data_IF_895824621847
#
_entry.id   IF_895824621847
#
_cell.length_a   1.000
_cell.length_b   1.000
_cell.length_c   1.000
_cell.angle_alpha   90.00
_cell.angle_beta   90.00
_cell.angle_gamma   90.00
#
_symmetry.space_group_name_H-M   'P 1'
#
loop_
_entity.id
_entity.type
_entity.pdbx_description
1 polymer ?
#
# COMPACT_ATOMS: atom_id res chain seq x y z
N UNK A 1 -13.46 4.12 -10.76
CA UNK A 1 -12.16 4.19 -10.62
C UNK A 1 -12.19 5.68 -9.50
N UNK A 2 -11.11 5.31 -8.35
CA UNK A 2 -10.61 6.54 -7.93
C UNK A 2 -10.17 7.97 -8.81
N UNK A 3 -10.84 8.86 -8.70
CA UNK A 3 -10.10 9.75 -9.57
C UNK A 3 -9.28 11.21 -8.90
N UNK A 4 -9.08 11.01 -7.33
CA UNK A 4 -8.22 11.53 -6.35
C UNK A 4 -7.49 10.54 -5.59
N UNK A 5 -6.63 11.88 -4.69
CA UNK A 5 -6.26 11.06 -3.41
C UNK A 5 -6.81 10.87 -2.34
N UNK A 6 -8.18 11.77 -1.92
CA UNK A 6 -9.14 11.44 -0.87
C UNK A 6 -10.04 9.92 -1.21
N UNK A 7 -10.26 10.11 -2.58
CA UNK A 7 -10.62 8.38 -3.00
C UNK A 7 -10.10 7.51 -2.90
N UNK A 8 -8.95 7.82 -3.13
CA UNK A 8 -8.18 6.27 -2.81
C UNK A 8 -7.57 6.26 -1.30
N UNK A 9 -8.09 7.23 -0.61
CA UNK A 9 -7.81 7.04 1.47
C UNK A 9 -8.90 5.54 1.56
N UNK A 10 -10.43 6.75 1.05
CA UNK A 10 -11.44 6.34 1.08
C UNK A 10 -11.69 4.56 0.90
N UNK A 11 -11.30 4.40 -0.43
CA UNK A 11 -10.82 2.75 -0.93
C UNK A 11 -10.50 2.72 0.09
N UNK A 12 -9.49 2.31 0.44
CA UNK A 12 -8.19 1.73 1.79
C UNK A 12 -9.03 1.71 3.00
N UNK A 13 -9.87 2.70 3.30
CA UNK A 13 -10.57 2.46 4.51
C UNK A 13 -12.57 1.89 4.36
N UNK A 14 -12.42 1.94 3.32
CA UNK A 14 -13.53 1.13 3.20
C UNK A 14 -13.91 -0.37 2.82
N UNK A 15 -12.69 -0.73 1.67
CA UNK A 15 -12.85 -2.14 1.46
C UNK A 15 -11.96 -3.01 2.40
N UNK A 16 -12.75 -3.47 3.22
CA UNK A 16 -12.57 -4.24 4.53
C UNK A 16 -13.73 -4.27 4.69
N UNK A 17 -13.65 -6.15 5.31
CA UNK A 17 -15.09 -6.52 6.18
C UNK A 17 -15.96 -5.43 7.02
N UNK A 18 -17.07 -5.71 7.34
CA UNK A 18 -17.68 -4.60 8.18
C UNK A 18 -18.21 -2.79 7.20
N UNK A 19 -16.56 -2.36 6.90
CA UNK A 19 -17.51 -0.99 6.28
C UNK A 19 -17.77 -1.20 4.81
N UNK A 20 -17.73 -2.38 4.11
CA UNK A 20 -17.94 -2.78 2.93
C UNK A 20 -19.48 -2.23 2.21
N UNK A 21 -20.53 -2.59 3.34
CA UNK A 21 -21.67 -2.15 3.08
C UNK A 21 -21.77 -1.16 3.12
N UNK A 22 -21.13 -0.06 3.37
CA UNK A 22 -21.30 1.35 3.21
C UNK A 22 -20.79 2.25 1.69
N UNK A 23 -20.12 0.89 1.10
CA UNK A 23 -19.73 1.42 -0.56
C UNK A 23 -20.20 1.19 -1.11
N UNK A 24 -21.96 0.81 -1.65
CA UNK A 24 -22.94 1.57 -2.41
C UNK A 24 -23.04 2.63 -2.23
N UNK A 25 -23.53 3.22 -0.62
CA UNK A 25 -23.69 4.36 -0.68
C UNK A 25 -22.97 5.77 -0.87
N UNK A 26 -21.48 5.37 -0.69
CA UNK A 26 -20.18 6.19 -1.10
C UNK A 26 -20.27 6.54 -2.33
N UNK A 27 -20.59 5.41 -3.21
CA UNK A 27 -20.47 5.21 -4.59
C UNK A 27 -21.50 6.68 -5.45
N UNK A 28 -22.56 6.05 -4.86
CA UNK A 28 -23.90 6.57 -5.41
C UNK A 28 -23.61 7.95 -5.08
N UNK A 29 -23.22 8.49 -3.70
CA UNK A 29 -23.27 10.16 -3.60
C UNK A 29 -21.94 10.76 -3.82
N UNK A 30 -21.16 9.87 -4.25
CA UNK A 30 -19.72 10.51 -5.03
C UNK A 30 -20.07 10.73 -6.53
N UNK A 31 -21.15 10.21 -7.23
CA UNK A 31 -21.63 10.31 -8.79
C UNK A 31 -22.46 11.13 -8.51
N UNK A 32 -23.66 11.56 -7.65
CA UNK A 32 -24.47 12.90 -7.15
C UNK A 32 -24.21 13.57 -6.20
N UNK A 33 -23.55 14.13 -5.99
CA UNK A 33 -23.04 14.58 -4.82
C UNK A 33 -24.33 16.02 -4.33
N UNK A 34 -24.77 16.33 -5.33
CA UNK A 34 -26.23 17.04 -5.52
C UNK A 34 -27.29 16.68 -4.63
N UNK A 35 -26.98 15.25 -4.31
CA UNK A 35 -28.13 14.64 -3.57
C UNK A 35 -27.73 14.28 -2.03
N UNK A 36 -26.77 14.38 -1.43
CA UNK A 36 -26.20 14.13 -0.43
C UNK A 36 -27.10 15.12 0.16
N UNK A 37 -27.51 14.69 1.56
CA UNK A 37 -28.30 15.27 2.27
C UNK A 37 -27.53 15.09 3.81
N UNK A 38 -27.37 16.13 4.80
CA UNK A 38 -27.18 15.93 6.27
C UNK A 38 -28.16 16.34 6.99
N UNK A 39 -28.35 15.42 8.01
CA UNK A 39 -28.66 15.37 9.22
C UNK A 39 -28.95 16.90 10.02
N UNK A 40 -28.23 17.41 10.18
CA UNK A 40 -27.61 18.88 10.98
C UNK A 40 -26.69 19.42 9.20
N UNK A 41 -26.50 21.01 9.55
CA UNK A 41 -25.62 22.02 8.44
C UNK A 41 -24.53 21.59 8.91
N UNK A 42 -23.82 21.40 10.56
CA UNK A 42 -23.01 21.39 11.24
C UNK A 42 -22.46 20.31 10.59
N UNK A 43 -22.71 19.30 10.21
CA UNK A 43 -21.99 17.84 9.69
C UNK A 43 -21.62 18.22 7.94
N UNK A 44 -21.99 18.97 6.95
CA UNK A 44 -21.53 19.11 5.88
C UNK A 44 -19.77 19.38 6.12
N UNK A 45 -19.83 20.32 6.63
CA UNK A 45 -17.92 20.84 7.15
C UNK A 45 -17.25 19.67 7.54
N UNK A 46 -17.41 18.40 8.31
CA UNK A 46 -16.99 17.21 8.75
C UNK A 46 -17.38 15.98 7.46
N UNK A 47 -18.26 16.11 6.71
CA UNK A 47 -18.58 14.73 5.98
C UNK A 47 -18.23 15.19 4.48
N UNK A 48 -18.25 16.28 4.32
CA UNK A 48 -18.20 16.70 2.45
C UNK A 48 -17.39 15.91 2.23
N UNK A 49 -15.85 15.67 2.40
CA UNK A 49 -14.77 15.11 1.92
C UNK A 49 -15.05 13.62 1.95
N UNK A 50 -16.18 12.84 2.42
CA UNK A 50 -16.37 11.44 2.23
C UNK A 50 -17.91 11.22 1.77
N UNK A 51 -18.49 12.91 1.30
CA UNK A 51 -20.02 12.67 0.59
C UNK A 51 -21.22 12.28 1.46
N UNK A 52 -21.19 12.52 2.92
CA UNK A 52 -21.69 12.39 3.52
C UNK A 52 -21.74 11.66 4.63
N UNK A 53 -21.01 10.27 3.71
CA UNK A 53 -20.65 9.13 4.43
C UNK A 53 -19.55 9.24 6.02
N UNK A 54 -19.79 8.87 7.10
CA UNK A 54 -18.72 8.46 8.36
C UNK A 54 -17.50 7.18 8.01
N UNK A 55 -16.66 7.88 7.66
CA UNK A 55 -15.18 6.81 7.10
C UNK A 55 -14.26 6.66 8.17
N UNK A 56 -13.59 8.22 8.93
CA UNK A 56 -12.91 8.11 9.32
C UNK A 56 -13.00 7.77 11.15
N UNK A 57 -12.11 7.67 11.91
CA UNK A 57 -12.50 8.24 13.31
C UNK A 57 -12.16 9.55 13.86
N UNK A 58 -11.15 10.21 13.39
CA UNK A 58 -11.11 11.84 13.29
C UNK A 58 -12.45 12.25 13.03
N UNK A 59 -13.19 11.71 12.23
CA UNK A 59 -14.98 12.41 11.51
C UNK A 59 -15.36 11.87 13.09
N UNK A 60 -15.65 11.02 13.50
CA UNK A 60 -16.69 10.69 14.99
C UNK A 60 -15.91 12.10 15.89
N UNK A 61 -15.07 12.17 15.96
CA UNK A 61 -14.27 12.80 16.78
C UNK A 61 -14.51 14.62 16.88
N UNK A 62 -14.47 14.72 15.43
CA UNK A 62 -14.97 16.05 14.80
C UNK A 62 -16.81 16.07 14.98
N UNK A 63 -17.66 15.43 15.04
CA UNK A 63 -18.70 15.14 15.31
C UNK A 63 -19.22 15.60 16.71
N UNK A 64 -18.39 14.94 17.70
CA UNK A 64 -18.46 15.01 18.94
C UNK A 64 -18.41 16.53 19.65
N UNK A 65 -17.17 17.13 19.30
CA UNK A 65 -16.56 18.57 19.01
C UNK A 65 -17.62 19.47 18.33
N UNK A 66 -17.89 19.43 17.55
CA UNK A 66 -18.41 20.49 16.69
C UNK A 66 -19.92 20.65 17.03
N UNK A 67 -20.43 19.34 17.66
CA UNK A 67 -22.25 19.29 17.94
C UNK A 67 -22.67 19.42 19.20
N UNK A 68 -21.21 18.87 19.65
CA UNK A 68 -21.72 18.62 21.67
C UNK A 68 -20.67 19.37 22.57
N UNK A 69 -19.54 20.03 21.85
CA UNK A 69 -18.77 20.93 22.45
C UNK A 69 -17.65 20.08 23.25
N UNK A 70 -17.20 18.69 22.73
CA UNK A 70 -16.56 17.97 23.76
C UNK A 70 -15.22 18.60 23.52
N UNK A 71 -14.30 18.33 24.23
CA UNK A 71 -12.76 18.54 23.79
C UNK A 71 -12.38 17.61 23.83
N UNK A 72 -11.11 17.35 22.55
CA UNK A 72 -10.31 16.83 21.75
C UNK A 72 -10.43 15.25 22.33
N UNK A 73 -9.83 15.51 23.92
CA UNK A 73 -9.34 14.38 24.62
C UNK A 73 -10.55 13.35 24.94
N UNK A 74 -11.40 13.87 25.54
CA UNK A 74 -12.71 13.52 25.74
C UNK A 74 -12.96 12.91 24.85
N UNK A 75 -13.35 13.42 23.05
CA UNK A 75 -13.84 12.65 22.08
C UNK A 75 -13.12 11.60 21.76
N UNK A 76 -11.48 11.37 21.95
CA UNK A 76 -11.06 10.31 21.75
C UNK A 76 -11.47 9.33 22.79
N UNK A 77 -11.45 9.32 23.98
CA UNK A 77 -12.19 8.64 24.87
C UNK A 77 -13.28 7.63 24.29
N UNK A 78 -14.11 8.41 23.76
CA UNK A 78 -15.65 7.94 23.42
C UNK A 78 -15.40 7.52 22.39
N UNK A 79 -14.90 7.61 21.50
CA UNK A 79 -14.43 7.38 20.23
C UNK A 79 -14.21 5.74 20.03
N UNK A 80 -12.77 5.50 20.96
CA UNK A 80 -12.11 4.50 21.74
C UNK A 80 -13.81 3.17 21.99
N UNK A 81 -14.59 3.83 23.25
CA UNK A 81 -15.26 3.01 24.02
C UNK A 81 -16.60 2.69 23.05
N UNK A 82 -16.37 3.23 21.84
CA UNK A 82 -17.71 2.91 20.94
C UNK A 82 -17.47 2.12 20.71
N UNK A 83 -16.00 1.71 19.84
CA UNK A 83 -15.02 0.97 18.90
C UNK A 83 -15.18 -0.15 20.17
N UNK A 84 -15.32 -0.40 21.23
CA UNK A 84 -15.06 -1.51 22.33
C UNK A 84 -16.74 -2.19 22.79
N UNK A 85 -17.57 -0.71 22.04
CA UNK A 85 -19.15 -1.87 22.58
C UNK A 85 -19.18 -2.02 23.88
N UNK A 86 -18.81 -0.71 24.34
CA UNK A 86 -19.26 -0.84 25.93
C UNK A 86 -20.28 -0.21 26.47
N UNK A 87 -21.51 -1.02 26.01
CA UNK A 87 -22.39 -0.22 25.95
C UNK A 87 -23.03 0.67 27.29
N UNK A 88 -22.61 0.26 28.96
CA UNK A 88 -22.92 1.09 30.01
C UNK A 88 -22.16 2.57 29.78
N UNK A 89 -21.26 2.71 29.22
CA UNK A 89 -20.34 3.58 28.42
C UNK A 89 -20.84 4.49 27.56
N UNK A 90 -21.81 3.91 26.54
CA UNK A 90 -22.21 4.34 25.71
C UNK A 90 -23.93 4.96 25.56
N UNK A 91 -24.11 4.25 26.75
CA UNK A 91 -25.95 5.26 27.67
C UNK A 91 -25.55 6.66 28.18
N UNK A 92 -24.44 6.37 28.87
CA UNK A 92 -23.89 7.64 29.67
C UNK A 92 -23.58 9.22 28.46
N UNK A 93 -22.84 8.44 27.59
CA UNK A 93 -22.10 9.38 26.82
C UNK A 93 -23.15 9.46 25.73
N UNK A 94 -24.17 8.96 25.47
CA UNK A 94 -25.50 9.40 24.88
C UNK A 94 -26.23 10.22 25.34
N UNK A 95 -26.66 10.74 26.97
CA UNK A 95 -27.21 11.27 27.49
C UNK A 95 -26.25 12.79 27.40
N UNK A 96 -24.87 12.41 27.52
CA UNK A 96 -24.19 13.93 27.90
C UNK A 96 -24.12 14.26 26.44
N UNK A 97 -23.67 13.58 25.31
CA UNK A 97 -23.73 14.79 24.26
C UNK A 97 -25.40 15.64 23.53
N UNK A 98 -26.25 14.61 24.22
CA UNK A 98 -27.65 15.06 23.69
C UNK A 98 -27.87 16.43 24.72
N UNK A 99 -27.80 16.13 26.13
CA UNK A 99 -28.35 16.76 27.02
C UNK A 99 -27.02 17.74 27.48
N UNK A 100 -25.75 17.83 27.45
CA UNK A 100 -24.71 18.20 27.86
C UNK A 100 -24.26 17.58 29.42
N UNK A 101 -22.82 18.19 29.93
CA UNK A 101 -22.46 17.50 31.18
C UNK A 101 -22.30 19.24 31.74
N UNK A 102 -22.66 19.01 33.55
CA UNK A 102 -22.74 20.38 34.53
C UNK A 102 -21.96 19.74 35.53
N UNK A 103 -20.29 19.98 35.84
CA UNK A 103 -19.93 19.71 37.10
C UNK A 103 -20.97 20.10 38.54
N UNK A 104 -20.11 19.58 39.62
CA UNK A 104 -20.95 19.56 40.90
C UNK A 104 -20.82 21.37 41.25
N UNK A 105 -19.98 22.22 40.20
CA UNK A 105 -19.48 23.60 41.26
C UNK A 105 -20.21 24.38 39.90
N UNK A 106 -21.19 23.67 39.17
CA UNK A 106 -21.92 24.65 37.72
C UNK A 106 -21.25 24.62 36.68
N UNK A 107 -19.60 24.50 36.85
CA UNK A 107 -18.93 24.69 35.48
C UNK A 107 -19.99 23.37 34.31
N UNK A 108 -20.05 24.18 32.99
CA UNK A 108 -19.97 23.77 31.92
C UNK A 108 -19.29 22.40 31.69
N UNK A 109 -19.05 21.24 31.21
CA UNK A 109 -17.72 20.90 31.13
C UNK A 109 -17.85 20.08 29.48
N UNK A 110 -19.24 19.65 28.89
CA UNK A 110 -19.96 19.39 27.92
C UNK A 110 -20.80 20.16 27.61
N UNK A 111 -21.02 21.37 26.40
CA UNK A 111 -22.40 21.90 26.33
C UNK A 111 -23.51 21.06 26.15
N UNK A 112 -23.06 19.86 24.95
CA UNK A 112 -24.41 18.98 24.70
C UNK A 112 -24.76 19.98 23.15
N UNK A 113 -25.87 18.87 22.42
CA UNK A 113 -25.99 19.02 21.27
C UNK A 113 -27.70 20.11 21.67
N UNK A 114 -28.27 19.67 22.54
CA UNK A 114 -29.59 20.71 22.45
C UNK A 114 -29.06 22.22 23.02
N UNK A 115 -28.21 22.43 23.71
CA UNK A 115 -27.23 23.71 24.04
C UNK A 115 -26.55 24.86 22.34
N UNK A 116 -26.36 23.49 21.71
CA UNK A 116 -25.97 24.25 20.79
C UNK A 116 -26.88 24.68 19.22
N UNK A 117 -28.23 24.10 19.84
CA UNK A 117 -28.64 24.15 18.91
C UNK A 117 -29.18 23.17 18.31
N UNK A 118 -28.77 22.61 18.29
CA UNK A 118 -29.22 20.66 17.74
C UNK A 118 -30.44 20.47 18.30
N UNK A 119 -31.55 19.75 17.67
CA UNK A 119 -32.91 18.88 18.44
C UNK A 119 -32.34 17.47 18.59
N UNK A 120 -32.80 17.53 20.13
CA UNK A 120 -32.41 16.10 21.06
C UNK A 120 -32.63 14.74 19.52
N UNK A 121 -33.96 15.16 18.85
CA UNK A 121 -34.59 14.14 17.68
C UNK A 121 -33.08 13.76 16.96
N UNK A 122 -32.46 14.69 16.27
CA UNK A 122 -31.70 15.31 15.18
C UNK A 122 -29.98 13.96 16.12
N UNK A 123 -29.86 14.86 16.99
CA UNK A 123 -28.71 14.43 18.04
C UNK A 123 -29.22 12.71 18.70
N UNK A 124 -29.94 12.50 18.40
CA UNK A 124 -30.05 11.16 18.69
C UNK A 124 -30.22 10.31 17.44
N UNK A 125 -30.23 10.29 16.06
CA UNK A 125 -29.77 9.98 15.02
C UNK A 125 -28.78 10.08 14.66
N UNK A 126 -27.80 11.22 14.98
CA UNK A 126 -26.05 10.80 14.74
C UNK A 126 -25.59 10.53 15.66
N UNK A 127 -26.08 10.40 16.98
CA UNK A 127 -25.49 9.20 17.75
C UNK A 127 -25.30 7.74 17.66
N UNK A 128 -26.61 7.58 17.08
CA UNK A 128 -26.74 6.10 16.73
C UNK A 128 -25.99 6.03 15.04
N UNK A 129 -26.17 6.29 14.10
CA UNK A 129 -25.13 6.24 13.06
C UNK A 129 -23.84 6.73 13.59
N UNK A 130 -23.06 7.39 14.68
CA UNK A 130 -21.80 7.39 15.06
C UNK A 130 -21.53 6.03 15.89
N UNK A 131 -22.57 4.94 16.53
CA UNK A 131 -22.35 4.25 17.32
C UNK A 131 -22.46 3.07 16.62
N UNK A 132 -23.42 3.10 15.32
CA UNK A 132 -23.15 2.13 14.61
C UNK A 132 -22.00 1.70 13.06
N UNK A 133 -20.99 2.89 12.92
CA UNK A 133 -19.77 2.93 12.32
C UNK A 133 -18.63 3.12 13.36
N UNK A 134 -19.09 3.34 14.52
CA UNK A 134 -17.48 3.62 15.15
C UNK A 134 -16.60 2.28 15.14
N UNK A 135 -17.22 1.22 15.53
CA UNK A 135 -16.65 0.08 15.44
C UNK A 135 -15.77 -0.29 14.07
N UNK A 136 -16.22 0.19 12.87
CA UNK A 136 -15.39 0.25 11.69
C UNK A 136 -15.17 1.52 11.13
N UNK A 137 -14.98 2.41 11.69
CA UNK A 137 -14.19 3.70 11.45
C UNK A 137 -12.72 3.43 11.48
N UNK A 138 -11.94 4.06 10.02
CA UNK A 138 -10.67 3.40 9.96
C UNK A 138 -9.60 5.14 10.65
N UNK A 139 -8.62 4.78 10.45
CA UNK A 139 -7.61 5.53 11.12
C UNK A 139 -7.52 6.97 9.85
N UNK A 140 -7.39 8.23 9.63
CA UNK A 140 -7.48 8.65 8.09
C UNK A 140 -5.82 8.76 7.60
N UNK A 141 -5.22 8.84 8.76
CA UNK A 141 -3.75 9.25 8.82
C UNK A 141 -2.83 8.15 8.22
N UNK A 142 -3.50 7.00 8.93
CA UNK A 142 -2.98 5.79 8.31
C UNK A 142 -3.25 5.25 6.93
N UNK A 143 -4.50 5.43 6.27
CA UNK A 143 -5.08 5.59 5.03
C UNK A 143 -4.32 5.94 4.30
N UNK A 144 -4.15 7.55 4.38
CA UNK A 144 -3.47 8.40 3.56
C UNK A 144 -1.97 7.94 3.64
N UNK A 145 -1.27 7.57 4.57
CA UNK A 145 0.09 7.20 4.53
C UNK A 145 0.41 6.02 3.07
N UNK A 146 -0.75 5.03 3.39
CA UNK A 146 -1.04 3.52 2.45
C UNK A 146 -1.41 4.29 0.96
N UNK A 147 -2.27 5.47 0.85
CA UNK A 147 -2.94 5.95 -0.65
C UNK A 147 -2.14 6.64 -1.33
N UNK A 148 -0.89 7.35 -0.52
CA UNK A 148 0.24 8.13 -0.79
C UNK A 148 1.76 6.83 -1.62
N UNK A 149 1.47 5.65 -1.03
CA UNK A 149 2.58 4.90 -1.57
C UNK A 149 1.79 4.13 -2.90
N UNK A 150 0.36 3.66 -2.92
CA UNK A 150 -0.27 3.25 -3.35
C UNK A 150 0.04 4.07 -4.94
N UNK A 151 -0.56 5.53 -5.00
CA UNK A 151 -0.23 6.48 -5.55
C UNK A 151 1.03 6.58 -6.29
N UNK A 152 1.95 6.74 -5.80
CA UNK A 152 3.87 6.27 -6.09
C UNK A 152 3.54 5.43 -6.55
N UNK A 153 3.74 4.37 -6.30
CA UNK A 153 4.07 2.96 -7.04
C UNK A 153 3.10 2.91 -8.06
N UNK A 154 1.70 3.37 -8.19
CA UNK A 154 0.86 3.44 -9.66
C UNK A 154 1.84 4.72 -10.87
N UNK A 155 2.28 5.57 -10.17
CA UNK A 155 3.03 6.55 -10.72
C UNK A 155 4.01 5.97 -11.80
N UNK A 156 4.89 5.40 -10.21
CA UNK A 156 6.40 4.93 -11.36
C UNK A 156 6.08 3.17 -11.98
N UNK A 157 4.89 2.80 -11.99
CA UNK A 157 4.63 1.58 -13.39
C UNK A 157 3.98 2.15 -14.16
N UNK A 158 3.47 3.42 -14.16
CA UNK A 158 2.96 4.73 -15.24
C UNK A 158 3.71 4.91 -16.48
N UNK A 159 5.07 5.45 -15.64
CA UNK A 159 5.57 6.38 -16.28
C UNK A 159 7.19 5.81 -16.26
N UNK A 160 7.32 4.86 -15.43
CA UNK A 160 8.60 3.92 -15.77
C UNK A 160 8.49 2.69 -15.22
N UNK A 161 7.59 1.56 -16.25
CA UNK A 161 6.99 0.64 -16.12
C UNK A 161 8.30 -0.49 -16.44
N UNK A 162 9.80 -0.13 -17.39
CA UNK A 162 10.72 -0.92 -17.09
C UNK A 162 11.40 -1.49 -15.80
N UNK A 163 11.64 -0.14 -15.14
CA UNK A 163 12.51 0.37 -14.07
C UNK A 163 11.53 -0.11 -12.78
N UNK A 164 10.57 -0.34 -13.07
CA UNK A 164 9.39 -0.84 -12.13
C UNK A 164 9.42 -1.68 -11.62
N UNK A 165 9.07 -2.63 -12.82
CA UNK A 165 9.16 -4.01 -12.90
C UNK A 165 10.20 -5.12 -12.78
N UNK A 166 11.62 -3.95 -13.14
CA UNK A 166 13.11 -4.52 -12.90
C UNK A 166 13.04 -4.39 -11.17
N UNK A 167 12.49 -3.74 -10.52
CA UNK A 167 12.64 -3.17 -9.30
C UNK A 167 11.74 -4.66 -8.06
N UNK A 168 10.36 -4.23 -8.96
CA UNK A 168 9.81 -5.39 -8.36
C UNK A 168 9.76 -6.87 -8.56
N UNK A 169 10.52 -7.31 -9.77
CA UNK A 169 11.04 -8.93 -9.78
C UNK A 169 12.16 -9.07 -9.06
N UNK A 170 13.49 -7.83 -8.33
CA UNK A 170 14.07 -7.85 -7.42
C UNK A 170 13.86 -8.31 -6.48
N UNK A 171 12.75 -7.62 -6.01
CA UNK A 171 12.31 -7.45 -4.74
C UNK A 171 11.67 -8.88 -4.40
N UNK A 172 11.46 -9.64 -4.92
CA UNK A 172 10.81 -10.97 -4.67
C UNK A 172 11.41 -12.28 -5.27
N UNK A 173 12.82 -12.05 -5.13
CA UNK A 173 13.82 -13.18 -5.96
C UNK A 173 13.73 -14.37 -5.52
N UNK A 174 13.43 -14.38 -3.72
CA UNK A 174 13.20 -15.81 -3.39
C UNK A 174 12.42 -16.03 -3.87
N UNK A 175 11.21 -15.84 -4.31
CA UNK A 175 9.87 -16.43 -4.57
C UNK A 175 9.61 -16.73 -6.26
N UNK A 176 10.45 -17.70 -6.75
CA UNK A 176 9.93 -18.32 -8.48
C UNK A 176 8.47 -18.04 -8.74
N UNK A 177 7.90 -18.36 -7.91
CA UNK A 177 5.99 -18.31 -8.53
C UNK A 177 6.45 -16.79 -9.09
N UNK A 178 6.20 -15.94 -7.82
CA UNK A 178 6.10 -14.56 -7.96
C UNK A 178 6.89 -14.08 -8.71
N UNK A 179 8.30 -14.49 -9.24
CA UNK A 179 9.73 -14.27 -10.59
C UNK A 179 8.28 -14.70 -11.83
N UNK A 180 7.99 -15.62 -11.79
CA UNK A 180 7.52 -16.16 -12.70
C UNK A 180 6.06 -15.36 -13.53
N UNK A 181 5.75 -15.02 -12.37
CA UNK A 181 4.03 -14.15 -12.16
C UNK A 181 4.09 -12.85 -13.11
N UNK A 182 5.29 -12.14 -12.41
CA UNK A 182 5.92 -10.74 -12.99
C UNK A 182 6.87 -10.78 -14.50
N UNK A 183 7.24 -11.77 -14.80
CA UNK A 183 7.73 -11.85 -16.28
C UNK A 183 6.38 -11.91 -16.86
N UNK A 184 5.59 -12.66 -16.84
CA UNK A 184 4.42 -12.60 -17.79
C UNK A 184 3.79 -11.69 -17.82
N UNK A 185 3.86 -10.92 -16.69
CA UNK A 185 2.93 -9.47 -16.24
C UNK A 185 3.90 -8.78 -17.52
N UNK A 186 5.23 -8.46 -17.32
CA UNK A 186 6.36 -8.01 -18.52
C UNK A 186 5.76 -8.05 -19.36
N UNK A 187 5.73 -9.14 -20.06
CA UNK A 187 4.78 -10.16 -21.46
C UNK A 187 3.89 -9.18 -21.73
N UNK A 188 2.99 -9.22 -20.93
CA UNK A 188 1.30 -8.65 -21.32
C UNK A 188 1.55 -7.05 -21.21
N UNK A 189 2.80 -6.65 -21.01
CA UNK A 189 2.72 -5.18 -21.10
C UNK A 189 4.15 -4.69 -21.97
N UNK A 190 4.11 -5.87 -22.64
CA UNK A 190 5.04 -5.65 -24.18
C UNK A 190 6.33 -5.09 -23.70
N UNK A 191 7.16 -5.74 -22.39
CA UNK A 191 7.95 -5.38 -21.93
C UNK A 191 9.08 -6.71 -21.83
N UNK A 192 9.99 -6.81 -22.89
CA UNK A 192 11.02 -7.85 -23.17
C UNK A 192 11.85 -7.92 -21.74
N UNK A 193 11.69 -9.29 -21.60
CA UNK A 193 12.96 -10.14 -20.19
C UNK A 193 13.96 -10.63 -20.72
N UNK A 194 14.96 -9.98 -20.70
CA UNK A 194 16.28 -11.08 -21.54
C UNK A 194 16.60 -11.72 -20.66
N UNK A 195 17.63 -12.71 -21.05
CA UNK A 195 18.09 -14.35 -20.11
C UNK A 195 19.30 -13.59 -19.43
N UNK A 196 19.29 -14.34 -18.17
CA UNK A 196 20.80 -14.08 -17.75
C UNK A 196 22.67 -13.44 -18.78
N UNK A 197 23.24 -13.22 -18.42
CA UNK A 197 24.31 -13.07 -19.17
C UNK A 197 24.73 -12.84 -17.84
N UNK A 198 26.43 -13.64 -18.31
CA UNK A 198 27.69 -13.23 -17.67
C UNK A 198 28.34 -12.29 -17.70
N UNK A 199 28.17 -11.28 -18.54
CA UNK A 199 28.70 -10.14 -19.18
C UNK A 199 28.16 -8.86 -19.11
N UNK A 200 26.38 -8.71 -19.15
CA UNK A 200 25.60 -8.30 -18.45
C UNK A 200 24.28 -7.81 -17.29
N UNK A 201 24.35 -9.38 -16.79
CA UNK A 201 23.63 -9.59 -16.04
C UNK A 201 23.93 -9.06 -14.62
N UNK A 202 23.28 -8.02 -13.83
CA UNK A 202 23.48 -7.72 -12.30
C UNK A 202 23.20 -8.75 -11.60
N UNK A 203 23.46 -8.24 -10.25
CA UNK A 203 22.95 -9.22 -8.93
C UNK A 203 21.09 -9.02 -9.07
N UNK A 204 20.39 -8.20 -9.16
CA UNK A 204 19.08 -7.82 -9.67
C UNK A 204 18.53 -8.17 -11.06
N UNK A 205 17.30 -7.77 -11.14
CA UNK A 205 16.88 -7.54 -12.02
C UNK A 205 17.10 -5.90 -13.27
N UNK A 206 17.80 -5.69 -14.23
CA UNK A 206 18.56 -4.08 -14.24
C UNK A 206 17.99 -4.08 -15.91
N UNK A 207 17.77 -2.69 -15.69
CA UNK A 207 17.49 -2.02 -17.36
C UNK A 207 18.03 -2.18 -18.11
N UNK A 208 18.45 -2.56 -19.24
CA UNK A 208 19.71 -2.64 -20.19
C UNK A 208 18.78 -2.78 -21.81
N UNK A 209 19.44 -1.66 -22.59
CA UNK A 209 18.83 -1.56 -24.02
C UNK A 209 17.38 -1.61 -23.98
N UNK A 210 16.30 -0.81 -23.76
CA UNK A 210 15.60 -0.66 -23.03
C UNK A 210 14.43 -2.08 -22.77
N UNK A 211 15.03 -3.23 -22.49
CA UNK A 211 14.76 -4.77 -22.03
C UNK A 211 14.62 -4.73 -20.61
N UNK A 212 14.48 -5.69 -20.01
CA UNK A 212 14.65 -5.78 -18.68
C UNK A 212 15.38 -7.27 -18.79
N UNK A 213 17.03 -7.03 -17.96
CA UNK A 213 17.85 -8.31 -17.86
C UNK A 213 17.67 -9.16 -16.49
N UNK A 214 18.03 -10.38 -16.92
CA UNK A 214 17.01 -11.07 -15.62
C UNK A 214 19.12 -11.08 -14.80
N UNK A 215 18.30 -11.32 -13.51
CA UNK A 215 19.39 -11.05 -12.81
C UNK A 215 20.17 -12.71 -11.73
N UNK A 216 21.22 -12.38 -12.16
CA UNK A 216 22.35 -13.24 -11.30
C UNK A 216 21.98 -14.23 -10.16
N UNK A 217 20.96 -13.37 -9.40
CA UNK A 217 20.88 -14.14 -7.96
C UNK A 217 19.46 -14.59 -8.01
N UNK A 218 18.56 -14.57 -9.03
CA UNK A 218 17.38 -15.84 -9.59
C UNK A 218 17.65 -16.61 -9.94
N UNK A 219 19.13 -17.37 -10.38
CA UNK A 219 19.40 -18.61 -10.88
C UNK A 219 19.77 -19.12 -9.77
N UNK A 220 19.08 -20.53 -9.37
CA UNK A 220 19.65 -21.23 -8.44
C UNK A 220 20.49 -22.22 -8.05
N UNK A 221 20.81 -22.17 -7.30
CA UNK A 221 22.38 -22.97 -6.53
C UNK A 221 23.78 -21.80 -7.34
N UNK A 222 23.13 -20.62 -7.60
CA UNK A 222 24.11 -19.61 -7.21
C UNK A 222 24.47 -18.94 -6.08
N UNK A 223 25.76 -19.03 -5.25
CA UNK A 223 25.80 -18.31 -4.12
C UNK A 223 25.93 -16.68 -4.62
N UNK A 224 26.12 -15.62 -3.06
CA UNK A 224 26.24 -14.46 -3.68
C UNK A 224 27.31 -14.01 -3.59
N UNK A 225 28.34 -14.47 -2.89
CA UNK A 225 29.83 -14.80 -2.88
C UNK A 225 30.56 -14.91 -4.18
N UNK A 226 29.83 -15.91 -5.03
CA UNK A 226 30.30 -16.31 -6.54
C UNK A 226 30.04 -15.23 -7.36
N UNK A 227 28.47 -14.73 -7.08
CA UNK A 227 28.31 -13.78 -8.21
C UNK A 227 28.95 -12.37 -7.53
N UNK A 228 29.37 -11.89 -6.38
CA UNK A 228 29.79 -11.17 -6.02
C UNK A 228 31.50 -10.49 -6.67
N UNK A 229 31.84 -12.31 -7.09
CA UNK A 229 33.44 -12.50 -7.50
C UNK A 229 32.97 -12.32 -9.12
N UNK A 230 32.11 -12.56 -9.47
CA UNK A 230 32.01 -12.54 -10.73
C UNK A 230 31.98 -11.12 -10.98
N UNK A 231 30.95 -10.45 -10.41
CA UNK A 231 31.01 -9.24 -10.76
C UNK A 231 31.80 -8.03 -10.90
N UNK A 232 33.10 -8.76 -9.83
CA UNK A 232 34.40 -7.97 -9.34
C UNK A 232 35.32 -8.15 -10.39
N UNK A 233 35.37 -9.67 -10.63
CA UNK A 233 36.06 -10.05 -11.83
C UNK A 233 36.09 -9.51 -12.96
N UNK A 234 34.47 -9.51 -13.72
CA UNK A 234 34.26 -8.58 -14.98
C UNK A 234 34.42 -7.10 -14.85
N UNK A 235 34.58 -6.34 -13.54
CA UNK A 235 34.83 -5.22 -13.57
C UNK A 235 35.80 -4.78 -13.74
N UNK A 236 36.98 -5.40 -12.64
CA UNK A 236 38.66 -5.63 -13.00
C UNK A 236 39.41 -6.03 -14.24
N UNK A 237 38.94 -6.74 -15.25
CA UNK A 237 39.14 -7.67 -15.96
C UNK A 237 38.34 -7.65 -17.56
N UNK A 238 37.60 -6.91 -16.91
CA UNK A 238 36.92 -6.54 -18.73
C UNK A 238 35.88 -7.78 -18.81
N UNK A 239 35.07 -7.90 -19.73
CA UNK A 239 34.26 -9.25 -20.41
C UNK A 239 34.56 -10.06 -20.41
N UNK A 240 34.41 -11.52 -20.33
CA UNK A 240 34.60 -12.71 -20.63
C UNK A 240 34.35 -12.95 -21.98
N UNK A 241 35.26 -13.40 -22.42
CA UNK A 241 35.57 -13.66 -24.03
C UNK A 241 35.45 -15.06 -24.61
N UNK A 242 35.59 -16.17 -23.46
CA UNK A 242 35.52 -17.27 -23.54
C UNK A 242 34.79 -18.51 -22.48
N UNK A 243 34.51 -19.55 -22.49
CA UNK A 243 34.11 -20.56 -21.65
C UNK A 243 35.53 -20.57 -20.23
N UNK A 244 36.76 -21.01 -21.60
CA UNK A 244 38.00 -20.98 -20.86
C UNK A 244 38.47 -20.26 -20.18
N UNK A 245 38.39 -18.79 -20.24
CA UNK A 245 38.44 -17.57 -19.75
C UNK A 245 37.94 -17.53 -18.26
N UNK A 246 36.39 -17.72 -18.48
CA UNK A 246 35.17 -17.83 -17.42
C UNK A 246 35.59 -18.40 -16.60
N UNK A 247 36.17 -19.46 -16.41
CA UNK A 247 36.43 -21.01 -15.74
C UNK A 247 37.99 -20.53 -15.07
N UNK A 248 38.85 -20.17 -15.92
CA UNK A 248 40.29 -19.52 -15.47
C UNK A 248 40.22 -18.50 -14.56
N UNK A 249 39.49 -17.75 -14.28
CA UNK A 249 39.27 -16.35 -13.95
C UNK A 249 38.53 -16.05 -12.71
N UNK A 250 37.47 -17.17 -12.44
CA UNK A 250 36.58 -17.91 -11.51
C UNK A 250 36.99 -18.94 -10.76
N UNK A 251 37.89 -19.45 -11.10
CA UNK A 251 38.96 -20.77 -10.69
C UNK A 251 38.40 -20.43 -8.82
N UNK A 252 37.71 -21.46 -8.02
CA UNK A 252 38.07 -21.20 -6.72
C UNK A 252 36.79 -22.14 -5.77
N UNK A 253 37.06 -22.16 -4.94
CA UNK A 253 36.03 -23.30 -3.90
C UNK A 253 34.36 -22.94 -4.01
N UNK A 254 34.17 -21.72 -5.08
CA UNK A 254 32.63 -21.24 -4.85
C UNK A 254 32.24 -21.18 -6.04
N UNK A 255 33.24 -21.62 -7.41
CA UNK A 255 32.95 -22.78 -8.83
C UNK A 255 32.52 -23.82 -8.72
N UNK A 256 31.43 -24.83 -7.94
CA UNK A 256 31.26 -25.76 -8.30
C UNK A 256 31.06 -26.28 -9.22
N UNK A 257 30.60 -27.71 -9.51
CA UNK A 257 29.75 -28.31 -10.98
C UNK A 257 28.12 -27.63 -11.09
N UNK A 258 27.66 -27.70 -9.48
CA UNK A 258 26.02 -27.32 -8.87
C UNK A 258 26.30 -25.76 -9.86
N UNK A 259 27.11 -25.17 -9.53
CA UNK A 259 26.75 -23.78 -10.29
C UNK A 259 27.22 -23.90 -11.62
N UNK A 260 28.24 -23.96 -12.26
CA UNK A 260 28.74 -24.66 -13.44
C UNK A 260 27.24 -24.98 -14.50
N UNK A 261 26.65 -25.88 -13.92
CA UNK A 261 25.15 -26.45 -14.63
C UNK A 261 24.24 -25.70 -14.28
N UNK A 262 24.06 -25.00 -13.47
CA UNK A 262 23.05 -23.88 -13.37
C UNK A 262 23.31 -22.72 -14.00
N UNK A 263 24.37 -21.95 -14.52
CA UNK A 263 24.79 -20.85 -15.27
C UNK A 263 24.50 -21.57 -16.67
N UNK A 264 24.85 -22.92 -17.23
CA UNK A 264 24.59 -23.55 -18.81
C UNK A 264 23.38 -23.73 -18.93
N UNK A 265 22.23 -24.39 -17.92
CA UNK A 265 20.99 -24.43 -17.92
C UNK A 265 20.32 -22.79 -18.23
N UNK A 266 20.68 -22.04 -17.15
CA UNK A 266 19.96 -20.43 -17.53
C UNK A 266 20.23 -19.95 -18.58
N UNK A 267 21.05 -20.67 -19.63
CA UNK A 267 21.58 -19.47 -20.98
C UNK A 267 22.71 -18.53 -20.06
N UNK A 268 22.86 -18.46 -19.23
CA UNK A 268 23.86 -17.27 -18.88
C UNK A 268 25.56 -16.95 -19.47
N UNK A 269 25.87 -18.33 -20.42
CA UNK A 269 27.18 -18.52 -20.63
C UNK A 269 26.91 -18.85 -21.94
N UNK A 270 25.82 -18.78 -22.80
CA UNK A 270 25.13 -18.68 -24.44
C UNK A 270 26.29 -17.99 -24.93
N UNK A 271 26.17 -16.50 -24.96
CA UNK A 271 27.43 -15.95 -25.69
C UNK A 271 28.83 -16.14 -25.73
N UNK A 272 29.29 -16.61 -24.65
CA UNK A 272 30.63 -16.58 -24.63
C UNK A 272 31.29 -18.78 -25.02
N UNK A 273 30.53 -19.29 -24.36
CA UNK A 273 30.20 -20.34 -25.24
C UNK A 273 29.80 -20.64 -26.49
N UNK A 274 29.39 -20.24 -27.68
CA UNK A 274 29.37 -19.97 -28.94
C UNK A 274 30.64 -19.24 -29.55
N UNK A 275 30.84 -18.30 -28.69
CA UNK A 275 32.30 -17.56 -29.60
C UNK A 275 33.61 -18.87 -29.57
N UNK A 276 33.51 -19.58 -28.51
CA UNK A 276 34.56 -20.43 -28.75
C UNK A 276 34.06 -22.01 -29.30
N UNK A 277 32.85 -21.99 -30.15
CA UNK A 277 32.24 -23.16 -31.36
C UNK A 277 32.88 -22.59 -32.71
N UNK A 278 33.30 -21.13 -32.59
CA UNK A 278 33.63 -20.47 -33.90
C UNK A 278 34.83 -20.33 -34.27
N UNK A 279 36.24 -20.76 -33.29
CA UNK A 279 37.29 -21.06 -33.59
C UNK A 279 37.69 -22.07 -33.55
N UNK A 280 37.11 -22.75 -33.70
CA UNK A 280 37.28 -24.39 -34.54
C UNK A 280 37.07 -24.67 -35.65
#
# INVERSE_FOLDING_TARGET
GPQSLEDLIAVISLYRPGPMDSIPKYIENRHHPERVTYLHPLLAGILDVTYGCIVYQEQVMQIFRTLAGYSLGRADIVRRAMSKKKHSVMEKERKIFIEGLVGGDGTVEVEGCIRRGVSREIAEKIFAEMESFASYAFNKSHATAYAWVSYQTAYMKYHYPKEFMAALLTSVLDNANKVAGYIEECSNMGIQVLPPNVNESGNGFTVTHGSIRFGLLAIRNLGRGFIARLLEEREQGGKYTSFYQFCKRLHGREMNRRTLESLIKSGALDEIGRASCRER
#
